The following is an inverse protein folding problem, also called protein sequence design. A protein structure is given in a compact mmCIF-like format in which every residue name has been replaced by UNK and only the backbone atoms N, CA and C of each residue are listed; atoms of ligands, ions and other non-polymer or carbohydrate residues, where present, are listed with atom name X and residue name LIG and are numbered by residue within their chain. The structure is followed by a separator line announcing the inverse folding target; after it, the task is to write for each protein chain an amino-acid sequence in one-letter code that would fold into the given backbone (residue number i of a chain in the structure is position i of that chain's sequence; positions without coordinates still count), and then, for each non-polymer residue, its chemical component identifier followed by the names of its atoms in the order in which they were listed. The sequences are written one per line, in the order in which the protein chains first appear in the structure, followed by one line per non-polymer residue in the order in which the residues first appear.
data_IF_904071703906
#
_entry.id   IF_904071703906
#
_cell.length_a   1.000
_cell.length_b   1.000
_cell.length_c   1.000
_cell.angle_alpha   90.00
_cell.angle_beta   90.00
_cell.angle_gamma   90.00
#
_symmetry.space_group_name_H-M   'P 1'
#
loop_
_entity.id
_entity.type
_entity.pdbx_description
1 polymer ?
#
# COMPACT_ATOMS: atom_id res chain seq x y z
N UNK A 1 -30.82 68.47 -16.43
CA UNK A 1 -30.47 69.49 -15.36
C UNK A 1 -29.97 68.82 -14.76
N UNK A 2 -28.44 68.90 -13.41
CA UNK A 2 -27.73 68.41 -12.92
C UNK A 2 -26.60 67.08 -13.50
N UNK A 3 -25.49 67.85 -13.49
CA UNK A 3 -24.71 66.78 -13.33
C UNK A 3 -24.25 66.33 -11.90
N UNK A 4 -23.84 65.04 -11.93
CA UNK A 4 -22.81 65.29 -11.08
C UNK A 4 -22.10 63.75 -11.78
N UNK A 5 -20.33 64.02 -11.02
CA UNK A 5 -19.06 63.19 -12.21
C UNK A 5 -18.35 62.93 -11.06
N UNK A 6 -17.60 61.82 -11.29
CA UNK A 6 -16.36 61.75 -10.43
C UNK A 6 -16.49 61.18 -9.01
N UNK A 7 -15.72 59.66 -9.47
CA UNK A 7 -15.30 58.38 -8.11
C UNK A 7 -14.39 57.42 -8.86
N UNK A 8 -13.60 57.99 -10.25
CA UNK A 8 -12.89 56.40 -10.49
C UNK A 8 -11.20 56.59 -9.58
N UNK A 9 -10.85 54.93 -8.99
CA UNK A 9 -9.81 55.07 -9.29
C UNK A 9 -9.84 53.26 -8.52
N UNK A 10 -9.61 52.42 -8.47
CA UNK A 10 -9.11 51.93 -10.13
C UNK A 10 -8.87 50.53 -9.89
N UNK A 11 -8.90 50.14 -11.28
CA UNK A 11 -8.23 49.05 -12.03
C UNK A 11 -7.79 47.73 -10.71
N UNK A 12 -8.34 46.05 -11.62
CA UNK A 12 -7.89 45.68 -12.32
C UNK A 12 -8.52 44.11 -12.80
N UNK A 13 -8.96 44.68 -14.26
CA UNK A 13 -9.18 43.31 -15.28
C UNK A 13 -10.62 42.28 -15.53
N UNK A 14 -11.12 42.11 -16.70
CA UNK A 14 -12.35 41.85 -17.72
C UNK A 14 -11.90 41.09 -18.38
N UNK A 15 -12.71 40.00 -19.51
CA UNK A 15 -13.26 39.36 -18.89
C UNK A 15 -13.17 38.20 -19.71
N UNK A 16 -14.14 37.14 -19.89
CA UNK A 16 -14.29 36.34 -21.09
C UNK A 16 -13.48 34.73 -20.86
N UNK A 17 -14.16 33.37 -21.47
CA UNK A 17 -15.66 33.35 -21.98
C UNK A 17 -15.86 31.59 -21.61
N UNK A 18 -17.19 31.58 -21.41
CA UNK A 18 -18.40 30.43 -21.92
C UNK A 18 -17.58 28.89 -21.30
N UNK A 19 -18.56 28.87 -20.45
CA UNK A 19 -19.97 27.91 -20.39
C UNK A 19 -19.53 26.88 -21.53
N UNK A 20 -19.25 25.33 -20.68
CA UNK A 20 -19.93 24.28 -21.31
C UNK A 20 -20.44 23.10 -19.84
N UNK A 21 -21.54 22.88 -20.00
CA UNK A 21 -22.45 22.27 -18.64
C UNK A 21 -22.48 20.94 -19.24
N UNK A 22 -21.79 19.96 -18.06
CA UNK A 22 -22.28 18.71 -17.85
C UNK A 22 -22.28 18.31 -16.51
N UNK A 23 -22.91 18.79 -15.83
CA UNK A 23 -24.14 18.44 -14.33
C UNK A 23 -25.17 17.38 -14.84
N UNK A 24 -24.47 16.66 -14.90
CA UNK A 24 -24.88 14.97 -14.78
C UNK A 24 -25.75 15.06 -13.49
N UNK A 25 -27.23 15.16 -13.38
CA UNK A 25 -28.12 14.79 -12.45
C UNK A 25 -27.55 13.08 -12.17
N UNK A 26 -26.76 13.08 -11.20
CA UNK A 26 -26.44 11.87 -10.71
C UNK A 26 -25.18 11.88 -9.28
N UNK A 27 -25.65 12.99 -8.84
CA UNK A 27 -24.18 13.80 -7.81
C UNK A 27 -24.61 13.53 -6.81
N UNK A 28 -25.32 12.70 -6.23
CA UNK A 28 -25.37 11.98 -4.76
C UNK A 28 -24.84 10.37 -4.58
N UNK A 29 -24.99 9.51 -5.77
CA UNK A 29 -24.28 8.31 -5.64
C UNK A 29 -22.99 8.02 -6.02
N UNK A 30 -23.02 8.33 -7.06
CA UNK A 30 -21.29 8.77 -7.74
C UNK A 30 -20.42 9.37 -6.41
N UNK A 31 -20.97 10.50 -5.87
CA UNK A 31 -19.74 11.44 -4.94
C UNK A 31 -20.00 10.16 -3.02
N UNK A 32 -20.87 9.81 -2.73
CA UNK A 32 -20.54 8.57 -1.78
C UNK A 32 -20.02 7.41 -2.23
N UNK A 33 -19.63 6.70 -3.52
CA UNK A 33 -18.49 5.64 -3.87
C UNK A 33 -17.16 6.91 -3.75
N UNK A 34 -16.80 7.82 -4.59
CA UNK A 34 -15.78 8.29 -4.47
C UNK A 34 -14.93 9.31 -3.40
N UNK A 35 -15.58 9.06 -1.99
CA UNK A 35 -15.54 9.00 -0.59
C UNK A 35 -15.50 8.08 0.28
N UNK A 36 -15.56 6.70 -0.75
CA UNK A 36 -15.26 5.49 -0.04
C UNK A 36 -13.91 4.89 -0.72
N UNK A 37 -13.79 5.40 -2.09
CA UNK A 37 -12.67 4.77 -2.93
C UNK A 37 -11.25 5.04 -2.84
N UNK A 38 -10.63 4.22 -2.40
CA UNK A 38 -9.28 5.28 -2.26
C UNK A 38 -7.92 5.57 -2.85
N UNK A 39 -8.47 5.79 -4.35
CA UNK A 39 -7.83 5.76 -5.19
C UNK A 39 -7.58 4.51 -6.54
N UNK A 40 -7.34 4.96 -7.28
CA UNK A 40 -7.00 4.21 -8.88
C UNK A 40 -5.85 2.28 -8.17
N UNK A 41 -6.53 1.25 -8.91
CA UNK A 41 -5.61 0.32 -8.60
C UNK A 41 -4.13 0.04 -9.28
N UNK A 42 -2.96 0.38 -8.15
CA UNK A 42 -1.39 0.31 -8.19
C UNK A 42 -1.01 -0.38 -9.45
N UNK A 43 -0.21 -0.17 -9.92
CA UNK A 43 0.23 -1.12 -11.23
C UNK A 43 1.13 -2.37 -10.64
N UNK A 44 1.80 -1.97 -9.23
CA UNK A 44 3.08 -2.92 -8.40
C UNK A 44 1.89 -3.55 -7.25
N UNK A 45 0.29 -3.19 -7.47
CA UNK A 45 0.06 -4.07 -6.29
C UNK A 45 0.26 -6.02 -6.46
N UNK A 46 0.25 -6.74 -5.39
CA UNK A 46 0.47 -8.02 -5.84
C UNK A 46 -0.42 -8.54 -5.88
N UNK A 47 -1.38 -8.15 -7.32
CA UNK A 47 -2.07 -8.78 -7.79
C UNK A 47 -1.75 -10.13 -9.25
N UNK A 48 -2.01 -11.33 -8.88
CA UNK A 48 -1.72 -11.87 -10.52
C UNK A 48 -2.05 -11.29 -11.50
N UNK A 49 -1.11 -10.81 -12.43
CA UNK A 49 -1.22 -10.46 -13.95
C UNK A 49 -2.69 -10.93 -14.53
N UNK A 50 -2.78 -12.08 -14.66
CA UNK A 50 -4.46 -12.65 -15.37
C UNK A 50 -5.36 -12.27 -14.37
N UNK A 51 -5.63 -11.98 -13.28
CA UNK A 51 -6.31 -11.43 -12.36
C UNK A 51 -6.59 -10.06 -13.05
N UNK A 52 -6.09 -9.48 -13.22
CA UNK A 52 -5.95 -7.64 -13.96
C UNK A 52 -7.50 -7.96 -14.73
N UNK A 53 -7.12 -9.02 -15.53
CA UNK A 53 -8.51 -8.85 -16.88
C UNK A 53 -9.52 -9.05 -16.11
N UNK A 54 -10.36 -9.78 -14.95
CA UNK A 54 -10.67 -10.70 -14.57
C UNK A 54 -11.72 -9.58 -13.87
N UNK A 55 -10.62 -8.55 -13.23
CA UNK A 55 -11.05 -7.00 -12.48
C UNK A 55 -11.30 -6.17 -13.50
N UNK A 56 -10.91 -6.01 -14.73
CA UNK A 56 -11.26 -4.78 -15.62
C UNK A 56 -12.93 -6.06 -16.20
N UNK A 57 -12.85 -7.22 -16.09
CA UNK A 57 -14.10 -7.71 -17.02
C UNK A 57 -14.89 -7.51 -15.91
N UNK A 58 -15.03 -7.48 -14.55
CA UNK A 58 -15.87 -7.04 -13.51
C UNK A 58 -16.52 -5.86 -13.57
N UNK A 59 -15.61 -4.82 -13.47
CA UNK A 59 -15.35 -3.59 -14.10
C UNK A 59 -16.57 -3.05 -15.27
N UNK A 60 -16.22 -3.81 -15.90
CA UNK A 60 -17.10 -3.23 -17.41
C UNK A 60 -18.85 -3.91 -16.83
N UNK A 61 -18.82 -5.15 -16.52
CA UNK A 61 -19.92 -5.07 -15.90
C UNK A 61 -21.12 -4.10 -14.88
N UNK A 62 -19.88 -3.82 -14.48
CA UNK A 62 -20.25 -2.21 -13.20
C UNK A 62 -19.40 -1.80 -12.79
N UNK A 63 -19.53 -0.36 -13.76
CA UNK A 63 -19.18 0.82 -14.08
C UNK A 63 -18.51 1.66 -12.40
N UNK A 64 -19.27 0.94 -11.65
CA UNK A 64 -19.77 2.42 -10.22
C UNK A 64 -19.24 1.22 -8.94
N UNK A 65 -17.93 0.29 -9.36
CA UNK A 65 -17.34 -0.52 -8.39
C UNK A 65 -16.00 -0.11 -8.56
N UNK A 66 -14.89 0.28 -8.21
CA UNK A 66 -13.50 0.74 -8.19
C UNK A 66 -13.15 -0.85 -8.13
N UNK A 67 -11.97 -0.88 -9.30
CA UNK A 67 -11.20 -1.69 -9.12
C UNK A 67 -10.07 -2.06 -8.30
N UNK A 68 -9.94 -1.74 -7.35
CA UNK A 68 -9.28 -2.04 -5.87
C UNK A 68 -10.13 -2.72 -4.96
N UNK A 69 -11.50 -2.19 -5.04
CA UNK A 69 -12.15 -2.63 -3.84
C UNK A 69 -12.76 -3.85 -4.80
N UNK A 70 -13.04 -4.40 -6.24
CA UNK A 70 -12.98 -5.79 -6.72
C UNK A 70 -11.99 -6.48 -6.58
N UNK A 71 -10.69 -6.08 -6.70
CA UNK A 71 -9.15 -6.99 -6.12
C UNK A 71 -9.52 -7.07 -4.73
N UNK A 72 -9.57 -6.26 -4.06
CA UNK A 72 -9.62 -6.52 -2.68
C UNK A 72 -10.59 -8.24 -2.42
N UNK A 73 -11.97 -7.98 -2.78
CA UNK A 73 -12.59 -8.63 -2.59
C UNK A 73 -12.66 -10.01 -2.89
N UNK A 74 -12.13 -10.34 -4.92
CA UNK A 74 -11.52 -11.12 -5.09
C UNK A 74 -10.26 -11.75 -4.50
N UNK A 75 -9.46 -11.57 -4.17
CA UNK A 75 -8.87 -11.59 -3.06
C UNK A 75 -9.24 -12.36 -2.04
N UNK A 76 -9.47 -11.40 -0.93
CA UNK A 76 -9.96 -12.07 -0.13
C UNK A 76 -11.21 -13.53 -0.19
N UNK A 77 -12.04 -13.28 -1.11
CA UNK A 77 -12.89 -14.31 -1.25
C UNK A 77 -12.09 -16.04 -1.81
N UNK A 78 -11.26 -15.63 -3.15
CA UNK A 78 -10.58 -16.90 -3.77
C UNK A 78 -9.37 -17.02 -3.29
N UNK A 79 -8.63 -15.69 -3.10
CA UNK A 79 -7.23 -15.01 -3.46
C UNK A 79 -6.72 -15.62 -4.45
N UNK A 80 -7.96 -15.07 -5.99
CA UNK A 80 -7.49 -15.43 -7.49
C UNK A 80 -7.75 -16.24 -7.57
N UNK A 81 -8.04 -17.38 -7.03
CA UNK A 81 -8.08 -19.20 -7.62
C UNK A 81 -10.06 -19.10 -8.40
N UNK A 82 -9.36 -19.21 -9.73
CA UNK A 82 -11.10 -19.81 -10.47
C UNK A 82 -11.71 -20.57 -10.27
N UNK A 83 -11.04 -21.78 -9.92
CA UNK A 83 -11.50 -23.51 -9.25
C UNK A 83 -11.61 -23.25 -7.80
N UNK A 84 -11.66 -21.84 -7.37
CA UNK A 84 -11.93 -22.09 -5.57
C UNK A 84 -13.41 -22.50 -5.33
N UNK A 85 -13.59 -23.77 -4.43
CA UNK A 85 -14.74 -24.37 -4.17
C UNK A 85 -14.84 -24.58 -2.53
N UNK A 86 -15.77 -23.91 -2.35
CA UNK A 86 -16.50 -24.42 -0.84
C UNK A 86 -17.75 -25.25 -0.81
N UNK A 87 -18.10 -26.88 0.21
CA UNK A 87 -19.40 -26.84 0.40
C UNK A 87 -19.97 -26.22 1.48
N UNK A 88 -21.15 -25.60 1.37
CA UNK A 88 -22.27 -25.03 2.45
C UNK A 88 -23.20 -25.92 2.18
N UNK A 89 -24.37 -25.45 2.99
CA UNK A 89 -25.52 -25.53 3.28
C UNK A 89 -26.45 -25.30 2.06
N UNK A 90 -26.25 -23.97 0.92
CA UNK A 90 -26.44 -23.65 0.05
C UNK A 90 -25.90 -24.08 -1.54
N UNK A 91 -25.47 -25.91 -1.33
CA UNK A 91 -24.93 -26.23 -2.16
C UNK A 91 -23.56 -26.02 -2.82
N UNK A 92 -23.24 -25.14 -2.23
CA UNK A 92 -21.37 -24.42 -2.23
C UNK A 92 -21.67 -23.34 -2.96
N UNK A 93 -20.33 -22.42 -2.65
CA UNK A 93 -19.51 -21.76 -3.46
C UNK A 93 -18.58 -21.93 -4.52
N UNK A 94 -18.74 -20.92 -5.09
CA UNK A 94 -17.21 -20.71 -6.21
C UNK A 94 -17.13 -19.69 -6.66
N UNK A 95 -15.50 -20.08 -7.15
CA UNK A 95 -15.32 -19.32 -8.24
C UNK A 95 -14.67 -17.86 -7.29
N UNK A 96 -14.17 -16.73 -8.28
CA UNK A 96 -13.80 -15.96 -8.30
C UNK A 96 -14.03 -14.64 -6.88
N UNK A 97 -15.22 -14.94 -6.70
CA UNK A 97 -16.26 -14.01 -6.09
C UNK A 97 -17.16 -14.99 -4.66
N UNK A 98 -16.94 -16.24 -4.92
CA UNK A 98 -17.21 -17.56 -3.67
C UNK A 98 -19.07 -17.27 -4.23
N UNK A 99 -19.35 -17.43 -5.45
CA UNK A 99 -20.75 -17.20 -5.98
C UNK A 99 -21.37 -18.42 -5.52
N UNK A 100 -22.63 -18.51 -4.97
CA UNK A 100 -23.22 -19.84 -4.59
C UNK A 100 -24.39 -20.04 -6.01
N UNK A 101 -25.17 -21.64 -5.68
CA UNK A 101 -25.63 -21.87 -6.81
C UNK A 101 -26.74 -21.14 -7.44
N UNK A 102 -27.40 -20.54 -6.33
CA UNK A 102 -28.62 -19.67 -6.31
C UNK A 102 -28.73 -18.40 -7.47
N UNK A 103 -27.25 -17.86 -6.46
CA UNK A 103 -27.19 -16.54 -7.07
C UNK A 103 -26.62 -16.46 -8.70
N UNK A 104 -25.72 -17.57 -8.59
CA UNK A 104 -25.57 -18.12 -10.15
C UNK A 104 -26.37 -18.11 -11.42
N UNK A 105 -27.50 -18.90 -10.86
CA UNK A 105 -28.76 -19.30 -11.74
C UNK A 105 -29.42 -17.91 -11.74
N UNK A 106 -29.85 -16.99 -10.60
CA UNK A 106 -30.11 -15.89 -10.89
C UNK A 106 -29.47 -14.77 -11.58
N UNK A 107 -28.35 -15.04 -12.30
CA UNK A 107 -27.67 -13.60 -12.83
C UNK A 107 -27.04 -14.46 -14.07
N UNK A 108 -26.75 -15.62 -14.08
CA UNK A 108 -26.15 -16.35 -15.35
C UNK A 108 -27.61 -16.91 -15.82
N UNK A 109 -28.65 -17.30 -15.47
CA UNK A 109 -29.58 -18.04 -16.12
C UNK A 109 -29.53 -19.58 -16.27
N UNK A 110 -28.96 -19.81 -15.74
CA UNK A 110 -28.07 -21.80 -16.66
C UNK A 110 -27.45 -22.32 -15.07
N UNK A 111 -27.63 -23.41 -14.56
CA UNK A 111 -27.57 -23.92 -13.40
C UNK A 111 -25.75 -24.15 -13.20
N UNK A 112 -25.20 -24.53 -12.48
CA UNK A 112 -23.46 -24.40 -12.06
C UNK A 112 -22.49 -25.49 -13.07
N UNK A 113 -23.70 -26.29 -13.04
CA UNK A 113 -22.80 -27.10 -14.31
C UNK A 113 -22.64 -27.17 -15.74
N UNK A 114 -23.21 -25.65 -15.75
CA UNK A 114 -23.79 -25.50 -17.54
C UNK A 114 -22.01 -25.21 -18.31
N UNK A 115 -21.78 -25.54 -19.41
CA UNK A 115 -20.78 -25.59 -19.98
C UNK A 115 -21.05 -24.74 -21.76
N UNK A 116 -21.48 -23.93 -21.81
CA UNK A 116 -22.13 -23.29 -22.74
C UNK A 116 -21.13 -23.00 -24.26
N UNK A 117 -19.84 -23.04 -23.77
CA UNK A 117 -18.65 -22.34 -24.68
C UNK A 117 -18.07 -23.89 -25.12
N UNK A 118 -18.33 -24.56 -24.36
CA UNK A 118 -18.17 -26.18 -24.80
C UNK A 118 -16.52 -26.23 -24.59
N UNK A 119 -15.65 -25.99 -23.54
CA UNK A 119 -14.75 -25.81 -23.27
C UNK A 119 -14.10 -26.83 -22.45
N UNK A 120 -14.98 -27.61 -22.14
CA UNK A 120 -14.64 -28.77 -20.95
C UNK A 120 -15.14 -28.41 -19.45
N UNK A 121 -15.24 -26.99 -19.30
CA UNK A 121 -14.69 -26.78 -17.62
C UNK A 121 -16.70 -25.63 -17.33
N UNK A 122 -17.07 -26.03 -16.15
CA UNK A 122 -17.87 -25.93 -15.97
C UNK A 122 -18.42 -24.00 -16.29
N UNK A 123 -19.31 -23.01 -16.90
CA UNK A 123 -19.09 -21.57 -16.72
C UNK A 123 -19.00 -20.70 -15.65
N UNK A 124 -19.33 -21.71 -14.40
CA UNK A 124 -19.10 -20.93 -13.11
C UNK A 124 -17.54 -21.20 -12.69
N UNK A 125 -16.85 -21.73 -12.98
CA UNK A 125 -15.25 -22.09 -12.72
C UNK A 125 -14.60 -21.40 -13.81
N UNK A 126 -15.20 -21.16 -15.17
CA UNK A 126 -14.71 -20.32 -16.29
C UNK A 126 -14.52 -18.60 -15.55
N UNK A 127 -13.24 -18.19 -15.38
CA UNK A 127 -12.46 -16.64 -14.49
C UNK A 127 -13.38 -15.63 -15.22
N UNK A 128 -13.34 -16.13 -16.71
CA UNK A 128 -13.52 -14.68 -17.32
C UNK A 128 -15.31 -15.14 -17.71
N UNK A 129 -16.13 -15.77 -17.80
CA UNK A 129 -17.62 -15.78 -17.68
C UNK A 129 -17.69 -15.70 -16.18
N UNK A 130 -17.04 -16.04 -15.05
CA UNK A 130 -17.44 -15.75 -13.37
C UNK A 130 -17.49 -14.51 -13.28
N UNK A 131 -16.33 -13.59 -13.86
CA UNK A 131 -16.38 -12.04 -13.60
C UNK A 131 -17.22 -11.31 -14.40
N UNK A 132 -17.61 -11.52 -15.72
CA UNK A 132 -18.54 -11.10 -16.27
C UNK A 132 -19.77 -11.03 -15.04
N UNK A 133 -20.21 -12.10 -14.75
CA UNK A 133 -21.10 -12.66 -14.29
C UNK A 133 -21.32 -11.65 -12.39
N UNK A 134 -19.99 -12.11 -12.23
CA UNK A 134 -19.93 -11.49 -10.48
C UNK A 134 -20.31 -9.75 -10.49
N UNK A 135 -19.82 -9.58 -11.58
CA UNK A 135 -20.01 -7.61 -11.95
C UNK A 135 -21.62 -7.79 -12.07
N UNK A 136 -22.23 -8.31 -12.61
CA UNK A 136 -23.72 -8.07 -12.93
C UNK A 136 -24.64 -8.24 -11.20
N UNK A 137 -23.60 -9.13 -10.81
CA UNK A 137 -24.67 -10.02 -9.46
C UNK A 137 -23.69 -8.76 -8.53
N UNK A 138 -22.75 -7.97 -8.58
CA UNK A 138 -22.15 -7.06 -7.13
C UNK A 138 -22.94 -5.53 -7.71
N UNK A 139 -23.72 -5.45 -9.22
CA UNK A 139 -24.05 -4.29 -9.61
C UNK A 139 -25.65 -4.40 -8.59
N UNK A 140 -26.21 -5.28 -8.84
CA UNK A 140 -27.48 -5.61 -8.12
C UNK A 140 -27.29 -5.48 -6.97
N UNK A 141 -26.64 -5.82 -6.33
CA UNK A 141 -26.12 -6.07 -4.70
C UNK A 141 -26.13 -4.55 -4.27
N UNK A 142 -24.78 -3.65 -5.22
CA UNK A 142 -25.01 -2.08 -4.69
C UNK A 142 -26.35 -1.40 -5.42
N UNK A 143 -27.13 -1.50 -5.90
CA UNK A 143 -28.33 -0.95 -6.35
C UNK A 143 -29.66 -1.17 -5.30
N UNK A 144 -29.24 -2.54 -5.03
CA UNK A 144 -29.97 -2.91 -3.16
C UNK A 144 -29.84 -2.36 -2.38
N UNK A 145 -28.37 -2.11 -2.04
CA UNK A 145 -27.96 -1.55 -0.55
C UNK A 145 -28.46 0.36 -0.81
N UNK A 146 -28.07 0.86 -2.56
CA UNK A 146 -28.73 2.42 -2.10
C UNK A 146 -29.96 2.44 -1.68
N UNK A 147 -31.14 0.99 -2.28
CA UNK A 147 -32.31 1.60 -2.22
C UNK A 147 -32.72 1.29 -0.63
N UNK A 148 -32.37 0.23 -0.38
CA UNK A 148 -32.30 0.15 1.75
C UNK A 148 -31.86 1.41 2.35
N UNK A 149 -30.65 2.21 1.87
CA UNK A 149 -30.05 3.43 2.56
C UNK A 149 -31.75 4.39 2.37
N UNK A 150 -32.04 4.40 1.51
CA UNK A 150 -32.80 5.70 0.85
C UNK A 150 -34.41 5.68 1.72
N UNK A 151 -34.50 3.93 1.73
CA UNK A 151 -35.71 3.58 2.46
C UNK A 151 -35.49 3.56 4.06
N UNK A 152 -34.39 3.44 4.17
CA UNK A 152 -34.27 3.59 5.55
C UNK A 152 -33.08 4.48 6.12
N UNK A 153 -33.31 5.44 6.24
CA UNK A 153 -31.82 6.79 6.77
C UNK A 153 -31.45 6.55 8.14
N UNK A 154 -32.40 5.97 8.73
CA UNK A 154 -32.38 5.85 10.11
C UNK A 154 -31.95 4.74 10.71
N UNK A 155 -31.60 3.69 10.23
CA UNK A 155 -30.31 2.49 10.37
C UNK A 155 -29.07 2.64 9.90
N UNK A 156 -28.28 2.14 11.53
CA UNK A 156 -26.70 2.35 11.63
C UNK A 156 -25.95 2.10 10.59
N UNK A 157 -26.21 0.94 9.44
CA UNK A 157 -25.86 0.94 7.82
C UNK A 157 -25.91 1.98 7.37
N UNK A 158 -26.75 2.86 7.10
CA UNK A 158 -26.91 4.12 6.11
C UNK A 158 -26.12 4.98 6.49
N UNK A 159 -25.24 4.74 7.39
CA UNK A 159 -24.58 6.29 7.91
C UNK A 159 -22.62 5.40 7.66
N UNK A 160 -22.22 3.97 7.25
CA UNK A 160 -20.87 3.85 6.99
C UNK A 160 -20.28 3.67 5.52
N UNK A 161 -19.28 3.52 5.41
CA UNK A 161 -19.32 3.84 3.54
C UNK A 161 -20.20 2.42 3.18
N UNK A 162 -20.07 3.06 1.70
CA UNK A 162 -21.53 2.26 0.71
C UNK A 162 -20.73 0.86 0.67
N UNK A 163 -19.54 1.15 0.47
CA UNK A 163 -18.68 -0.16 0.05
C UNK A 163 -18.70 -1.11 1.30
N UNK A 164 -18.51 -0.90 2.11
CA UNK A 164 -18.66 -1.82 3.88
C UNK A 164 -20.22 -2.45 3.47
N UNK A 165 -21.32 -0.81 2.96
CA UNK A 165 -22.18 -2.28 3.06
C UNK A 165 -22.46 -3.23 2.08
N UNK A 166 -21.84 -2.73 1.08
CA UNK A 166 -21.91 -3.69 0.11
C UNK A 166 -21.11 -5.13 0.66
N UNK A 167 -20.20 -5.25 1.08
CA UNK A 167 -19.32 -6.25 1.76
C UNK A 167 -20.19 -6.86 2.39
N UNK A 168 -20.89 -6.79 3.30
CA UNK A 168 -22.24 -6.97 4.30
C UNK A 168 -23.26 -7.97 3.54
N UNK A 169 -23.70 -7.05 2.54
CA UNK A 169 -24.61 -7.45 1.66
C UNK A 169 -24.11 -8.02 0.69
N UNK A 170 -23.28 -8.77 0.30
CA UNK A 170 -22.32 -9.77 -0.24
C UNK A 170 -22.00 -11.18 0.49
N UNK A 171 -21.29 -10.68 1.72
CA UNK A 171 -21.16 -11.66 2.64
C UNK A 171 -22.24 -12.28 3.49
N UNK A 172 -23.04 -11.99 3.95
CA UNK A 172 -24.08 -12.09 4.85
C UNK A 172 -25.43 -12.07 4.46
N UNK A 173 -25.60 -11.21 3.07
CA UNK A 173 -26.85 -10.55 3.09
C UNK A 173 -27.66 -9.81 2.89
N UNK A 174 -28.06 -8.53 1.95
CA UNK A 174 -28.55 -7.38 2.40
C UNK A 174 -29.57 -7.13 3.68
N UNK A 175 -30.51 -8.01 4.00
CA UNK A 175 -31.05 -7.84 5.14
C UNK A 175 -29.98 -8.24 6.44
N UNK A 176 -29.18 -8.17 6.65
CA UNK A 176 -27.95 -8.06 7.34
C UNK A 176 -27.84 -6.39 8.30
N UNK A 177 -28.29 -5.39 6.59
CA UNK A 177 -27.58 -4.11 7.33
C UNK A 177 -28.29 -3.66 8.18
N UNK A 178 -30.63 -3.94 8.48
CA UNK A 178 -31.02 -4.12 9.34
C UNK A 178 -30.39 -4.60 10.84
N UNK A 179 -29.63 -5.07 10.82
CA UNK A 179 -28.95 -5.68 12.24
C UNK A 179 -27.29 -5.38 12.82
N UNK A 180 -26.89 -4.36 11.77
CA UNK A 180 -25.84 -3.77 11.67
C UNK A 180 -25.74 -2.60 13.15
N UNK A 181 -25.00 -2.51 13.86
CA UNK A 181 -23.47 -3.22 14.14
C UNK A 181 -23.27 -4.84 14.71
N UNK A 182 -24.68 -5.55 14.60
CA UNK A 182 -25.12 -6.90 15.57
C UNK A 182 -24.46 -8.14 14.50
N UNK A 183 -23.55 -8.21 13.62
CA UNK A 183 -23.19 -9.32 12.96
C UNK A 183 -22.12 -9.88 13.00
N UNK A 184 -22.19 -11.37 12.97
CA UNK A 184 -20.82 -12.33 13.30
C UNK A 184 -18.97 -11.51 12.88
N UNK A 185 -18.55 -12.15 14.16
CA UNK A 185 -16.97 -11.76 13.66
C UNK A 185 -16.30 -11.58 12.55
N UNK A 186 -16.58 -12.68 11.75
CA UNK A 186 -15.74 -13.23 10.84
C UNK A 186 -16.44 -12.04 9.24
N UNK A 187 -17.77 -11.33 9.70
CA UNK A 187 -18.15 -10.29 8.29
C UNK A 187 -17.20 -9.26 8.69
N UNK A 188 -16.99 -8.91 9.95
CA UNK A 188 -16.23 -7.45 10.56
C UNK A 188 -14.51 -7.36 10.25
N UNK A 189 -14.23 -8.95 10.05
CA UNK A 189 -13.14 -9.40 9.97
C UNK A 189 -12.98 -9.66 7.87
N UNK A 190 -13.37 -9.31 7.34
CA UNK A 190 -13.62 -9.21 6.02
C UNK A 190 -13.63 -8.01 5.39
N UNK A 191 -14.67 -6.95 6.25
CA UNK A 191 -14.37 -5.41 6.10
C UNK A 191 -13.45 -5.24 6.25
N UNK A 192 -12.61 -5.22 7.37
CA UNK A 192 -11.36 -5.10 7.69
C UNK A 192 -10.56 -5.30 6.61
N UNK A 193 -10.49 -6.81 6.54
CA UNK A 193 -9.48 -7.11 5.26
C UNK A 193 -9.18 -6.47 3.85
N UNK A 194 -10.68 -6.44 3.39
CA UNK A 194 -10.78 -5.40 2.24
C UNK A 194 -10.55 -3.98 2.32
N UNK A 195 -10.57 -3.45 3.52
CA UNK A 195 -10.12 -1.92 3.72
C UNK A 195 -8.91 -1.92 3.18
N UNK A 196 -7.66 -3.10 4.27
CA UNK A 196 -6.69 -2.88 4.31
C UNK A 196 -6.20 -3.26 3.13
N UNK A 197 -6.73 -3.82 2.27
CA UNK A 197 -6.03 -4.55 0.93
C UNK A 197 -5.83 -3.07 -0.33
N UNK A 198 -8.16 -2.59 -0.12
CA UNK A 198 -7.75 -1.21 -0.80
C UNK A 198 -6.96 -0.55 -0.43
N UNK A 199 -6.23 -0.11 0.75
CA UNK A 199 -5.18 1.38 1.19
C UNK A 199 -3.80 0.64 0.60
N UNK A 200 -3.62 -0.38 0.82
CA UNK A 200 -2.22 -1.27 0.15
C UNK A 200 -2.07 -0.87 -0.92
N UNK A 201 -3.18 -1.03 -1.47
CA UNK A 201 -2.82 -1.22 -3.53
C UNK A 201 -3.36 -0.33 -4.22
N UNK A 202 -4.27 0.89 -3.53
CA UNK A 202 -4.38 2.32 -4.16
C UNK A 202 -3.21 2.97 -4.55
N UNK A 203 -2.94 3.19 -6.01
CA UNK A 203 -2.16 3.93 -6.64
C UNK A 203 -2.08 5.03 -5.58
N UNK A 204 -0.68 5.61 -4.97
CA UNK A 204 -0.40 7.05 -4.55
C UNK A 204 -0.15 8.19 -5.43
N UNK A 205 -1.87 8.92 -6.13
CA UNK A 205 -1.93 9.87 -6.65
C UNK A 205 -1.82 11.30 -5.52
N UNK A 206 -1.61 10.90 -4.13
CA UNK A 206 -1.64 11.81 -3.37
C UNK A 206 -0.38 12.21 -2.92
N UNK A 207 0.85 11.83 -2.73
CA UNK A 207 1.59 12.09 -1.75
C UNK A 207 2.88 12.58 -2.67
N UNK A 208 2.66 12.62 -3.87
CA UNK A 208 3.79 13.10 -4.75
C UNK A 208 4.50 12.18 -4.85
N UNK A 209 4.84 11.08 -4.28
CA UNK A 209 6.11 10.39 -3.79
C UNK A 209 6.64 9.49 -5.96
N UNK A 210 7.53 9.32 -5.80
CA UNK A 210 8.00 9.06 -7.32
C UNK A 210 8.96 7.96 -6.80
N UNK A 211 8.56 6.84 -7.68
CA UNK A 211 9.35 5.87 -7.45
C UNK A 211 11.03 6.72 -7.54
N UNK A 212 11.70 5.84 -6.91
CA UNK A 212 13.72 5.93 -7.06
C UNK A 212 14.06 5.59 -8.34
N UNK A 213 14.86 6.95 -9.26
CA UNK A 213 15.32 6.34 -10.28
C UNK A 213 16.74 5.14 -9.55
N UNK A 214 16.63 4.02 -10.37
CA UNK A 214 17.40 2.95 -9.92
C UNK A 214 18.46 3.66 -10.94
N UNK A 215 19.79 3.89 -9.72
CA UNK A 215 20.61 4.04 -10.04
C UNK A 215 21.72 2.81 -9.81
N UNK A 216 22.07 1.99 -11.62
CA UNK A 216 22.76 1.18 -12.00
C UNK A 216 24.07 0.76 -11.14
N UNK A 217 24.81 -0.37 -10.72
CA UNK A 217 25.58 -0.17 -10.84
C UNK A 217 26.92 0.23 -11.40
N UNK A 218 27.67 0.91 -11.83
CA UNK A 218 28.06 1.06 -12.70
C UNK A 218 29.70 -0.24 -12.41
N UNK A 219 30.32 -0.72 -13.39
CA UNK A 219 31.41 -1.81 -13.21
C UNK A 219 32.45 -1.68 -12.26
N UNK A 220 32.89 -1.67 -11.26
CA UNK A 220 33.48 -1.13 -9.90
C UNK A 220 35.20 -1.71 -9.90
N UNK A 221 36.29 -0.38 -10.24
CA UNK A 221 37.57 -0.79 -10.17
C UNK A 221 38.13 -1.29 -8.26
N UNK A 222 38.93 -2.63 -8.40
CA UNK A 222 39.52 -2.98 -7.20
C UNK A 222 39.51 -2.12 -6.23
N UNK A 223 38.73 -2.21 -4.59
CA UNK A 223 38.98 -1.75 -3.39
C UNK A 223 40.27 -1.68 -2.30
N UNK A 224 40.85 -0.63 -2.32
CA UNK A 224 41.69 -0.46 -1.27
C UNK A 224 41.47 -0.89 0.05
N UNK A 225 42.40 -1.94 0.78
CA UNK A 225 42.54 -2.73 1.92
C UNK A 225 41.82 -2.05 3.06
N UNK A 226 41.01 -2.40 3.76
CA UNK A 226 40.70 -1.78 4.97
C UNK A 226 41.93 -1.57 6.23
N UNK A 227 41.48 -0.43 7.17
CA UNK A 227 42.29 0.05 8.14
C UNK A 227 41.60 0.08 9.53
N UNK A 228 41.90 -0.78 10.45
CA UNK A 228 41.06 -0.82 11.99
C UNK A 228 41.09 0.14 12.64
N UNK A 229 40.27 0.91 13.03
CA UNK A 229 40.20 2.18 14.06
C UNK A 229 39.14 1.66 15.33
N UNK A 230 40.23 1.46 16.12
CA UNK A 230 39.37 1.20 18.01
C UNK A 230 39.40 2.09 18.22
N UNK A 231 37.87 2.36 18.35
CA UNK A 231 37.33 3.65 19.50
C UNK A 231 36.21 3.28 20.26
N UNK A 232 36.52 3.73 21.53
CA UNK A 232 34.97 3.37 22.41
C UNK A 232 33.67 3.64 21.88
N UNK A 233 33.18 2.54 21.34
CA UNK A 233 31.81 2.69 21.34
C UNK A 233 31.16 2.36 22.14
N UNK A 234 29.70 3.05 22.54
CA UNK A 234 28.86 1.98 23.43
C UNK A 234 28.33 0.75 22.54
N UNK A 235 28.32 -0.28 24.02
CA UNK A 235 27.72 -1.36 22.72
C UNK A 235 26.42 -1.21 22.12
N UNK A 236 26.55 -1.19 21.54
CA UNK A 236 25.30 -0.88 20.57
C UNK A 236 24.31 -2.15 20.10
N UNK A 237 24.65 -3.10 20.63
CA UNK A 237 23.95 -4.72 20.30
C UNK A 237 24.40 -5.84 19.55
N UNK A 238 24.06 -6.47 19.72
CA UNK A 238 24.73 -8.08 18.57
C UNK A 238 23.86 -8.87 17.93
N UNK A 239 24.59 -9.97 17.25
CA UNK A 239 23.66 -10.48 16.31
C UNK A 239 24.67 -10.60 15.03
N UNK A 240 24.23 -11.51 14.33
CA UNK A 240 24.74 -11.38 12.74
C UNK A 240 24.07 -11.41 11.35
N UNK A 241 24.68 -10.13 10.51
CA UNK A 241 24.10 -10.38 9.29
C UNK A 241 25.04 -10.70 8.41
N UNK A 242 24.51 -10.70 7.36
CA UNK A 242 25.39 -11.21 6.27
C UNK A 242 25.67 -9.99 5.09
N UNK A 243 26.61 -9.41 5.50
CA UNK A 243 26.86 -8.06 4.58
C UNK A 243 27.84 -8.65 3.55
N UNK A 244 27.46 -8.21 2.26
CA UNK A 244 28.17 -8.52 1.03
C UNK A 244 30.11 -8.02 1.12
N UNK A 245 30.83 -9.16 0.55
CA UNK A 245 32.20 -8.32 1.09
C UNK A 245 32.49 -7.44 -0.32
N UNK A 246 31.70 -6.85 -1.16
CA UNK A 246 32.08 -5.95 -1.79
C UNK A 246 31.21 -3.90 -1.69
N UNK A 247 30.55 -4.64 -0.02
CA UNK A 247 29.53 -3.01 0.43
C UNK A 247 30.82 -2.56 0.72
N UNK A 248 30.78 -1.00 0.88
CA UNK A 248 31.92 -0.06 0.96
C UNK A 248 31.80 -0.34 2.63
N UNK A 249 30.78 -0.48 3.67
CA UNK A 249 31.05 -0.05 4.95
C UNK A 249 30.34 -1.25 5.76
N UNK A 250 31.22 -1.70 6.97
CA UNK A 250 30.94 -2.81 7.59
C UNK A 250 29.58 -2.15 8.71
N UNK A 251 29.01 -3.30 9.41
CA UNK A 251 27.95 -2.72 10.48
C UNK A 251 28.35 -1.83 11.27
N UNK A 252 29.79 -1.96 11.86
CA UNK A 252 29.82 -0.75 13.00
C UNK A 252 29.71 0.84 12.17
N UNK A 253 30.44 0.81 10.93
CA UNK A 253 30.57 2.04 10.13
C UNK A 253 29.46 2.65 9.47
N UNK A 254 28.43 1.16 9.02
CA UNK A 254 26.95 1.63 8.60
C UNK A 254 26.14 2.29 9.77
N UNK A 255 26.19 1.83 11.08
CA UNK A 255 25.73 2.66 12.09
C UNK A 255 26.08 3.85 12.57
N UNK A 256 27.35 4.36 12.66
CA UNK A 256 27.88 5.67 12.71
C UNK A 256 27.43 6.37 11.23
N UNK A 257 27.58 5.89 10.46
CA UNK A 257 26.91 6.94 9.34
C UNK A 257 25.39 7.01 9.80
N UNK A 258 24.59 6.25 9.32
CA UNK A 258 23.41 6.28 9.90
C UNK A 258 22.70 7.22 10.93
N UNK A 259 23.66 7.23 12.48
CA UNK A 259 23.45 8.17 13.43
C UNK A 259 23.89 9.31 13.06
N UNK A 260 24.98 9.52 11.96
CA UNK A 260 25.71 10.91 11.60
C UNK A 260 24.19 11.79 10.92
N UNK A 261 23.18 11.24 10.19
CA UNK A 261 22.03 11.57 9.49
C UNK A 261 20.85 12.17 10.55
N UNK A 262 20.82 12.16 11.90
CA UNK A 262 20.28 11.99 12.54
C UNK A 262 19.88 13.94 13.07
N UNK A 263 19.12 14.17 12.73
CA UNK A 263 19.20 15.78 13.00
C UNK A 263 19.20 16.17 11.57
N UNK A 264 19.23 15.85 10.57
CA UNK A 264 19.53 16.73 8.96
C UNK A 264 17.65 17.02 9.27
N UNK A 265 17.74 18.40 8.59
CA UNK A 265 16.26 18.57 8.91
C UNK A 265 15.90 18.67 7.08
N UNK A 266 16.39 18.75 5.78
CA UNK A 266 15.46 18.38 4.92
C UNK A 266 16.46 17.80 3.94
N UNK A 267 15.73 16.88 2.60
CA UNK A 267 16.49 16.77 1.39
C UNK A 267 16.22 15.31 1.82
N UNK A 268 15.43 14.51 2.75
CA UNK A 268 15.20 12.96 2.56
C UNK A 268 13.96 12.77 2.31
N UNK A 269 13.47 13.46 1.76
CA UNK A 269 11.59 13.54 1.37
C UNK A 269 11.23 11.96 0.45
N UNK A 270 10.58 11.23 1.04
CA UNK A 270 10.33 9.77 0.48
C UNK A 270 11.88 9.11 0.05
N UNK A 271 13.05 9.00 1.11
CA UNK A 271 14.06 8.45 0.25
C UNK A 271 14.39 7.29 1.46
N UNK A 272 13.37 7.13 1.75
CA UNK A 272 13.81 6.09 3.33
C UNK A 272 15.28 4.86 3.15
N UNK A 273 14.62 4.05 2.10
CA UNK A 273 15.33 3.26 1.63
C UNK A 273 17.17 3.52 1.11
N UNK A 274 16.94 4.78 0.63
CA UNK A 274 18.38 5.26 -0.15
C UNK A 274 18.78 5.75 1.00
N UNK A 275 18.39 6.47 2.27
CA UNK A 275 18.55 7.01 3.64
C UNK A 275 19.40 5.49 4.10
N UNK A 276 18.81 4.25 4.70
CA UNK A 276 19.09 3.00 4.52
C UNK A 276 20.63 2.21 4.08
N UNK A 277 20.79 2.38 2.70
CA UNK A 277 21.58 2.18 1.71
C UNK A 277 22.78 3.21 1.63
N UNK A 278 22.23 4.42 2.37
CA UNK A 278 23.45 5.78 2.36
C UNK A 278 24.20 5.26 3.23
N UNK A 279 23.87 4.82 4.16
CA UNK A 279 24.64 4.67 5.57
C UNK A 279 25.77 3.26 5.33
N UNK A 280 25.36 2.55 4.60
CA UNK A 280 26.74 1.30 4.17
C UNK A 280 27.42 2.00 2.71
N UNK A 281 27.41 3.14 2.80
CA UNK A 281 27.97 3.62 1.34
C UNK A 281 27.60 4.05 -0.10
N UNK A 282 26.67 3.84 -0.20
CA UNK A 282 25.41 3.96 -1.76
C UNK A 282 25.13 4.86 -1.84
N UNK A 283 24.73 5.20 -3.13
CA UNK A 283 24.07 6.26 -3.61
C UNK A 283 22.65 6.62 -3.34
N UNK A 284 22.47 4.91 -3.69
CA UNK A 284 20.77 4.74 -3.63
C UNK A 284 20.80 2.83 -3.03
N UNK A 285 19.62 2.96 -3.25
CA UNK A 285 19.62 0.77 -2.88
C UNK A 285 19.52 0.62 -4.06
N UNK A 286 19.56 1.10 -5.14
CA UNK A 286 19.62 0.41 -6.42
C UNK A 286 17.44 -0.27 -7.03
N UNK A 287 16.84 -0.27 -5.36
CA UNK A 287 15.26 -0.25 -5.86
C UNK A 287 14.72 1.13 -6.21
N UNK A 288 13.23 1.05 -7.14
CA UNK A 288 12.52 1.35 -6.99
C UNK A 288 11.93 2.29 -5.96
N UNK A 289 11.96 0.90 -4.77
CA UNK A 289 11.07 1.32 -3.69
C UNK A 289 11.67 0.74 -2.37
N UNK A 290 11.01 0.75 -0.86
CA UNK A 290 11.47 -0.06 -0.59
C UNK A 290 10.86 -1.35 -0.23
N UNK A 291 9.61 -1.63 -0.88
CA UNK A 291 8.70 -2.72 -1.18
C UNK A 291 9.46 -3.82 -1.98
N UNK A 292 9.97 -2.66 -3.31
CA UNK A 292 10.26 -3.52 -4.26
C UNK A 292 11.33 -4.78 -3.58
N UNK A 293 12.28 -3.38 -2.84
CA UNK A 293 13.27 -4.22 -2.12
C UNK A 293 13.17 -4.97 -1.06
N UNK A 294 12.40 -5.19 -0.28
CA UNK A 294 11.68 -6.10 0.59
C UNK A 294 11.41 -7.63 -0.01
N UNK A 295 10.61 -7.26 -1.69
CA UNK A 295 10.30 -8.58 -2.00
C UNK A 295 11.64 -8.69 -2.77
N UNK A 296 12.51 -8.39 -3.25
CA UNK A 296 13.41 -9.08 -3.64
C UNK A 296 14.18 -9.76 -2.49
N UNK A 297 14.95 -9.65 -1.09
CA UNK A 297 15.08 -10.09 -0.34
C UNK A 297 14.17 -10.99 0.43
N UNK A 298 12.93 -11.16 0.13
CA UNK A 298 12.25 -12.65 0.21
C UNK A 298 12.49 -13.23 -1.22
N UNK A 299 12.73 -13.42 -1.66
CA UNK A 299 12.76 -14.02 -3.11
C UNK A 299 14.76 -14.63 -3.20
N UNK A 300 15.31 -13.62 -3.14
CA UNK A 300 16.67 -14.02 -2.77
C UNK A 300 17.19 -14.74 -1.59
N UNK A 301 16.01 -14.34 -0.26
CA UNK A 301 16.36 -15.80 0.94
C UNK A 301 17.32 -15.14 1.78
N UNK A 302 17.00 -13.32 1.99
CA UNK A 302 18.03 -13.19 2.90
C UNK A 302 16.75 -12.01 3.91
N UNK A 303 15.57 -12.21 3.50
CA UNK A 303 14.36 -11.57 4.27
C UNK A 303 14.25 -12.84 5.55
N UNK A 304 14.04 -11.85 6.37
CA UNK A 304 12.93 -12.91 7.60
C UNK A 304 11.92 -11.79 8.12
N UNK A 305 11.07 -13.32 7.73
CA UNK A 305 9.30 -11.86 7.49
C UNK A 305 8.91 -12.22 9.09
N UNK A 306 8.36 -11.01 9.29
CA UNK A 306 7.97 -11.16 10.86
C UNK A 306 8.55 -11.53 12.26
N UNK A 307 9.84 -11.44 12.07
CA UNK A 307 10.75 -11.59 12.77
C UNK A 307 11.11 -10.53 13.13
N UNK A 308 10.73 -9.88 15.05
CA UNK A 308 10.87 -8.92 15.87
C UNK A 308 12.08 -8.30 16.41
N UNK A 309 12.85 -9.13 16.00
CA UNK A 309 14.59 -9.24 16.47
C UNK A 309 15.68 -9.15 15.78
N UNK A 310 15.61 -7.71 14.90
CA UNK A 310 16.31 -7.21 13.91
C UNK A 310 17.86 -7.07 14.36
N UNK A 311 19.18 -7.54 14.06
CA UNK A 311 19.96 -7.30 14.72
C UNK A 311 20.82 -5.80 13.94
N UNK A 312 22.19 -5.38 14.93
CA UNK A 312 22.37 -4.45 14.46
C UNK A 312 22.54 -3.96 12.98
N UNK A 313 22.53 -3.45 12.44
CA UNK A 313 22.59 -3.16 11.05
C UNK A 313 22.12 -3.37 9.92
N UNK A 314 20.72 -4.45 10.36
CA UNK A 314 19.75 -4.63 9.72
C UNK A 314 19.34 -3.50 8.79
N UNK A 315 18.38 -4.02 7.58
CA UNK A 315 17.59 -3.60 7.12
C UNK A 315 16.10 -3.82 7.46
N UNK A 316 14.87 -2.74 7.97
CA UNK A 316 13.77 -3.43 8.77
C UNK A 316 12.90 -2.43 7.34
N UNK A 317 11.32 -3.55 7.14
CA UNK A 317 10.79 -2.83 6.31
C UNK A 317 9.25 -2.45 6.74
N UNK A 318 8.80 -1.89 6.20
CA UNK A 318 6.84 -1.77 6.64
C UNK A 318 5.94 -2.05 5.63
N UNK A 319 5.15 -2.29 5.49
CA UNK A 319 4.08 -2.11 4.58
C UNK A 319 3.46 -0.69 5.41
N UNK A 320 3.08 0.14 4.28
CA UNK A 320 2.70 1.61 5.29
C UNK A 320 1.24 2.14 4.89
N UNK A 321 0.50 0.89 3.93
CA UNK A 321 -0.97 1.20 2.88
C UNK A 321 -0.26 2.01 1.84
N UNK A 322 1.00 2.58 1.75
CA UNK A 322 1.72 3.16 0.51
C UNK A 322 2.31 1.87 -0.35
N UNK A 323 2.13 2.53 -1.65
CA UNK A 323 3.13 1.74 -2.55
C UNK A 323 4.16 1.25 -2.33
N UNK A 324 4.87 2.46 -1.83
CA UNK A 324 6.96 2.35 -1.49
C UNK A 324 7.30 1.82 -0.84
N UNK A 325 6.08 1.83 0.37
CA UNK A 325 6.78 0.84 2.10
C UNK A 325 7.81 2.27 2.30
N UNK A 326 8.32 2.02 3.33
CA UNK A 326 9.44 2.09 4.38
C UNK A 326 10.47 1.69 4.70
N UNK A 327 11.62 1.68 4.85
CA UNK A 327 12.71 0.93 5.12
C UNK A 327 13.61 1.69 5.89
N UNK A 328 14.27 0.97 7.04
CA UNK A 328 14.68 1.63 7.90
C UNK A 328 16.42 0.78 8.28
N UNK A 329 17.34 1.46 8.78
CA UNK A 329 18.38 1.04 9.51
C UNK A 329 18.47 1.06 11.07
N UNK A 330 18.95 -0.25 11.43
CA UNK A 330 19.04 -1.01 12.69
C UNK A 330 20.21 0.27 13.37
N UNK A 331 20.44 0.80 14.11
CA UNK A 331 21.29 1.77 14.34
C UNK A 331 21.69 1.06 16.19
N UNK A 332 21.03 0.63 16.71
CA UNK A 332 20.75 -0.21 18.19
C UNK A 332 20.02 -1.49 18.02
N UNK A 333 20.76 -2.37 18.37
CA UNK A 333 19.73 -3.63 18.58
C UNK A 333 19.57 -3.80 20.28
N UNK A 334 18.42 -4.97 20.66
CA UNK A 334 18.19 -4.84 22.08
C UNK A 334 18.55 -6.70 22.25
N UNK A 335 19.79 -7.26 22.54
CA UNK A 335 19.75 -8.42 22.64
C UNK A 335 18.13 -9.46 23.87
N UNK A 336 17.87 -8.40 24.11
CA UNK A 336 15.79 -9.19 24.72
C UNK A 336 15.52 -9.11 23.70
N UNK A 337 15.42 -8.17 22.02
CA UNK A 337 14.54 -8.19 21.02
C UNK A 337 13.26 -7.45 21.67
N UNK A 338 13.46 -6.23 22.70
CA UNK A 338 12.74 -5.43 23.49
C UNK A 338 12.25 -4.47 21.86
N UNK A 339 11.35 -4.47 21.39
CA UNK A 339 11.35 -3.31 20.21
C UNK A 339 11.25 -1.34 21.01
N UNK A 340 10.94 -1.59 22.00
CA UNK A 340 11.44 -0.08 22.79
C UNK A 340 12.46 0.07 22.45
N UNK A 341 13.38 -0.74 22.85
CA UNK A 341 14.89 -0.43 22.99
C UNK A 341 15.96 -0.77 21.82
N UNK A 342 15.29 -0.95 20.36
CA UNK A 342 15.99 -1.38 19.23
C UNK A 342 15.69 0.19 18.75
N UNK A 343 17.03 1.06 18.04
CA UNK A 343 16.93 1.94 17.12
C UNK A 343 17.10 1.66 15.97
N UNK A 344 16.53 2.83 15.11
CA UNK A 344 16.53 2.85 13.93
C UNK A 344 16.36 3.78 13.40
N UNK A 345 16.92 4.50 11.91
CA UNK A 345 16.99 5.66 11.73
C UNK A 345 15.70 6.19 10.45
N UNK A 346 14.90 7.11 10.59
CA UNK A 346 13.88 6.90 9.89
C UNK A 346 13.76 8.55 9.46
N UNK A 347 13.54 8.95 8.20
CA UNK A 347 13.09 10.08 7.41
C UNK A 347 11.60 10.21 7.48
N UNK A 348 11.23 11.34 7.54
CA UNK A 348 10.38 12.06 7.84
C UNK A 348 8.61 11.73 8.82
N UNK A 349 9.16 11.10 9.90
CA UNK A 349 8.36 10.38 10.71
C UNK A 349 7.59 11.43 11.43
N UNK A 350 8.41 13.13 11.69
CA UNK A 350 8.25 14.16 12.61
C UNK A 350 8.26 15.43 12.26
N UNK A 351 8.38 15.11 10.81
CA UNK A 351 8.42 16.56 9.57
C UNK A 351 7.47 17.36 10.10
N UNK A 352 5.41 16.82 9.90
CA UNK A 352 4.71 17.88 10.07
C UNK A 352 4.77 18.59 12.17
N UNK A 353 5.50 17.90 12.59
CA UNK A 353 5.25 18.69 14.31
C UNK A 353 6.62 19.11 14.29
N UNK A 354 7.74 19.12 13.30
CA UNK A 354 9.17 20.08 13.11
C UNK A 354 9.02 20.68 12.59
N UNK A 355 8.76 20.83 11.29
CA UNK A 355 8.28 21.92 10.28
C UNK A 355 9.66 21.26 9.32
N UNK A 356 9.98 20.22 9.39
CA UNK A 356 10.92 19.46 8.29
C UNK A 356 10.27 19.28 7.25
N UNK A 357 11.55 18.98 6.18
CA UNK A 357 11.39 18.62 4.94
C UNK A 357 11.76 17.56 4.26
N UNK A 358 11.96 16.54 5.09
CA UNK A 358 12.72 15.37 4.76
C UNK A 358 14.18 15.20 5.87
N UNK A 359 13.40 15.75 7.03
CA UNK A 359 14.71 15.59 8.28
C UNK A 359 14.83 14.06 8.23
N UNK A 360 15.84 13.93 9.46
CA UNK A 360 16.06 12.40 9.68
C UNK A 360 16.01 12.33 11.22
N UNK A 361 15.75 11.01 11.89
CA UNK A 361 15.36 11.25 13.25
C UNK A 361 15.39 9.74 13.45
N UNK A 362 16.02 9.80 15.12
CA UNK A 362 16.42 8.58 15.88
C UNK A 362 14.97 8.02 16.69
N UNK A 363 14.68 6.82 16.21
CA UNK A 363 13.29 6.28 16.54
C UNK A 363 13.47 4.89 16.97
N UNK A 364 12.73 4.00 18.13
CA UNK A 364 12.36 3.01 18.37
C UNK A 364 11.73 2.17 17.86
N UNK A 365 11.75 0.88 16.97
CA UNK A 365 11.57 0.14 16.28
C UNK A 365 9.68 -0.04 16.55
N UNK A 366 9.34 -0.14 17.78
CA UNK A 366 8.24 0.05 18.28
C UNK A 366 7.36 1.42 18.11
N UNK A 367 8.09 1.93 18.34
CA UNK A 367 6.94 3.08 17.53
C UNK A 367 6.95 3.63 16.54
N UNK A 368 7.76 3.31 15.76
CA UNK A 368 7.81 3.10 14.66
C UNK A 368 6.64 2.53 13.71
N UNK A 369 6.84 0.62 14.08
CA UNK A 369 5.75 0.45 14.02
C UNK A 369 4.55 0.22 14.13
N UNK A 370 4.02 1.44 15.13
CA UNK A 370 2.72 1.66 15.75
C UNK A 370 2.38 2.48 14.95
N UNK A 371 3.37 3.39 13.74
CA UNK A 371 2.65 4.90 13.27
C UNK A 371 2.30 3.85 11.90
N UNK A 372 2.19 3.03 11.49
CA UNK A 372 1.67 2.16 9.92
C UNK A 372 0.73 1.11 10.38
N UNK A 373 -0.17 1.40 9.52
CA UNK A 373 -1.50 0.28 9.61
C UNK A 373 -1.39 -0.34 10.96
N UNK A 374 -1.70 0.93 11.83
CA UNK A 374 -1.81 0.39 13.13
C UNK A 374 -1.61 -0.74 14.05
N UNK A 375 -0.29 -0.81 14.04
CA UNK A 375 1.08 -1.51 14.62
C UNK A 375 1.34 -2.69 13.31
N UNK A 376 0.51 -3.09 12.67
CA UNK A 376 0.40 -4.31 11.54
C UNK A 376 1.36 -4.20 10.59
N UNK A 377 1.93 -3.13 10.53
CA UNK A 377 2.51 -2.51 9.22
C UNK A 377 4.02 -3.15 8.67
N UNK A 378 5.07 -4.05 10.40
CA UNK A 378 6.26 -4.31 9.91
C UNK A 378 5.84 -5.60 9.54
N UNK A 379 7.09 -5.81 8.42
CA UNK A 379 7.03 -6.81 7.42
C UNK A 379 8.55 -8.03 7.97
N UNK A 380 9.26 -7.13 9.01
CA UNK A 380 10.32 -8.39 9.20
C UNK A 380 11.51 -7.21 8.93
N UNK A 381 12.47 -8.03 8.63
CA UNK A 381 14.02 -7.66 8.58
C UNK A 381 15.01 -8.68 7.55
N UNK A 382 15.47 -7.98 6.85
CA UNK A 382 16.29 -8.18 6.00
C UNK A 382 17.91 -8.22 6.09
N UNK A 383 19.06 -8.83 5.39
CA UNK A 383 20.75 -8.35 5.43
C UNK A 383 20.72 -7.28 4.87
N UNK A 384 21.68 -6.54 5.09
CA UNK A 384 21.96 -4.96 3.90
C UNK A 384 22.55 -4.99 2.96
N UNK A 385 21.79 -5.58 2.07
CA UNK A 385 22.09 -5.72 0.58
C UNK A 385 21.34 -4.35 -0.66
N UNK A 386 22.29 -3.73 -0.95
CA UNK A 386 21.67 -2.87 -1.68
C UNK A 386 22.71 -3.16 -2.70
N UNK A 387 22.09 -2.50 -4.44
CA UNK A 387 22.73 -2.38 -5.59
C UNK A 387 22.54 -1.38 -6.42
N UNK A 388 22.67 0.01 -6.00
CA UNK A 388 23.12 1.10 -6.10
C UNK A 388 24.28 1.56 -6.48
N UNK A 389 24.67 2.52 -7.27
CA UNK A 389 25.94 2.77 -7.45
C UNK A 389 26.54 3.34 -5.80
N UNK A 390 28.13 3.06 -5.81
CA UNK A 390 28.62 3.40 -4.98
C UNK A 390 29.28 5.02 -4.53
N UNK A 391 28.97 5.16 -3.57
CA UNK A 391 29.59 6.65 -3.18
C UNK A 391 30.87 7.11 -3.24
N UNK A 392 31.72 7.93 -3.84
CA UNK A 392 32.86 7.88 -3.83
C UNK A 392 34.05 7.99 -2.43
N UNK A 393 34.84 7.15 -2.85
CA UNK A 393 35.79 6.73 -1.94
C UNK A 393 35.90 7.58 -0.75
N UNK A 394 35.92 7.71 0.61
CA UNK A 394 35.89 8.52 1.58
C UNK A 394 35.46 9.69 1.74
N UNK A 395 34.31 9.47 1.37
CA UNK A 395 32.65 10.63 1.26
C UNK A 395 32.52 10.34 2.67
N UNK A 396 32.42 11.50 3.57
CA UNK A 396 32.01 11.75 5.00
C UNK A 396 30.53 12.21 4.93
N UNK A 397 29.80 11.58 6.00
CA UNK A 397 28.31 11.39 6.00
C UNK A 397 28.26 12.72 7.63
N UNK A 398 26.84 13.07 7.32
CA UNK A 398 25.98 12.76 6.22
C UNK A 398 26.03 13.27 5.22
N UNK A 399 26.55 12.86 4.09
CA UNK A 399 26.15 13.24 2.55
C UNK A 399 25.22 13.70 2.14
N UNK A 400 24.72 14.17 1.09
CA UNK A 400 23.77 15.23 0.03
C UNK A 400 23.00 14.19 -0.14
N UNK A 401 21.55 14.07 -0.20
CA UNK A 401 20.69 13.04 -0.41
C UNK A 401 20.58 13.08 -2.32
N UNK A 402 21.40 14.06 -2.96
CA UNK A 402 21.28 14.01 -4.51
C UNK A 402 19.65 14.26 -4.63
N UNK A 403 18.61 15.00 -4.10
CA UNK A 403 17.68 15.23 -4.75
C UNK A 403 17.80 16.90 -4.74
N UNK A 404 17.22 17.92 -5.65
CA UNK A 404 17.53 19.48 -5.43
C UNK A 404 16.15 19.62 -4.18
N UNK A 405 16.58 20.64 -3.46
CA UNK A 405 15.24 20.82 -2.37
C UNK A 405 13.85 21.11 -3.46
#
# INVERSE_FOLDING_TARGET
MIKLALGTLGFLSVPAIAIVTAVAVGGTASACIATSARGPLADDAPIPAIARTWIAGTKASCPDLPETWIAAVMAQESGFRPDAHADDSNGGTWGLLQMNASIWRAHYGHPPNTDLNHNGVPDIEDPDIHARVGGTYLCTRLAGVRQIRTDHPDWASSSIPILDALVIAHNAGESRLRTYPTFPAITAQFIANVNDRMAAWAADVVSGAVPEVANPADPVAAPPRAGSAGGCTPQLGGGEVVVPADTPADVATAARNGLAYVGVTSGWRQLCDRLACRAYGYVGSGYTSAKAHWTEMLTTGHAHPGDACPPLGAFTFWNTGRPFGHASLVVQADPGCDPTKILLTANEVFDSATGNHGGVYLISLGRLSAMYLHGNGYLGWSDPICKGALLPAGTTHPAPSGREP
#
